data_IF_547047533984
#
_entry.id   IF_547047533984
#
_cell.length_a   1.000
_cell.length_b   1.000
_cell.length_c   1.000
_cell.angle_alpha   90.00
_cell.angle_beta   90.00
_cell.angle_gamma   90.00
#
_symmetry.space_group_name_H-M   'P 1'
#
loop_
_entity.id
_entity.type
_entity.pdbx_description
1 polymer ?
#
# COMPACT_ATOMS: atom_id res chain seq x y z
N UNK A 1 -2.17 10.54 -19.76
CA UNK A 1 -3.40 9.96 -19.91
C UNK A 1 -4.25 11.14 -20.65
N UNK A 2 -5.13 10.63 -21.34
CA UNK A 2 -5.99 11.53 -22.15
C UNK A 2 -6.85 12.20 -21.87
N UNK A 3 -7.36 13.08 -22.49
CA UNK A 3 -8.98 14.03 -21.54
C UNK A 3 -10.04 12.77 -22.42
N UNK A 4 -10.94 13.63 -21.43
CA UNK A 4 -12.50 12.72 -22.53
C UNK A 4 -12.80 13.24 -23.54
N UNK A 5 -13.99 13.02 -24.50
CA UNK A 5 -14.17 13.21 -25.53
C UNK A 5 -15.41 13.62 -25.67
N UNK A 6 -16.32 12.54 -24.32
CA UNK A 6 -17.83 12.46 -24.68
C UNK A 6 -18.13 13.23 -22.84
N UNK A 7 -19.10 14.06 -22.72
CA UNK A 7 -19.31 14.52 -21.62
C UNK A 7 -20.07 13.36 -20.61
N UNK A 8 -20.70 12.45 -21.53
CA UNK A 8 -21.15 11.31 -20.90
C UNK A 8 -20.31 10.24 -20.10
N UNK A 9 -19.94 10.04 -20.97
CA UNK A 9 -18.26 9.26 -20.36
C UNK A 9 -18.35 10.05 -19.13
N UNK A 10 -17.51 10.94 -18.77
CA UNK A 10 -16.78 11.92 -17.95
C UNK A 10 -17.69 12.22 -16.73
N UNK A 11 -18.99 12.09 -17.01
CA UNK A 11 -19.70 11.85 -16.03
C UNK A 11 -19.91 10.85 -15.10
N UNK A 12 -19.97 9.88 -16.14
CA UNK A 12 -20.39 8.91 -15.28
C UNK A 12 -19.17 8.34 -14.07
N UNK A 13 -17.89 8.45 -14.45
CA UNK A 13 -16.77 7.77 -13.90
C UNK A 13 -15.97 9.23 -13.00
N UNK A 14 -16.91 10.42 -12.98
CA UNK A 14 -16.10 11.66 -11.76
C UNK A 14 -15.94 10.95 -10.66
N UNK A 15 -17.43 10.74 -10.18
CA UNK A 15 -17.56 10.37 -8.82
C UNK A 15 -16.64 9.28 -8.71
N UNK A 16 -16.32 7.94 -8.93
CA UNK A 16 -14.98 7.30 -8.51
C UNK A 16 -14.00 7.76 -9.01
N UNK A 17 -13.06 8.49 -9.66
CA UNK A 17 -12.35 9.23 -9.71
C UNK A 17 -11.77 9.99 -8.43
N UNK A 18 -12.93 11.00 -8.56
CA UNK A 18 -12.78 11.93 -7.16
C UNK A 18 -12.80 10.56 -5.35
N UNK A 19 -13.38 9.83 -5.79
CA UNK A 19 -13.25 8.48 -4.09
C UNK A 19 -11.82 8.14 -4.22
N UNK A 20 -11.25 7.85 -5.74
CA UNK A 20 -9.85 7.71 -5.64
C UNK A 20 -8.78 8.59 -5.07
N UNK A 21 -9.16 9.88 -5.30
CA UNK A 21 -7.99 11.02 -5.06
C UNK A 21 -8.14 11.23 -3.78
N UNK A 22 -10.18 11.01 -3.14
CA UNK A 22 -9.97 11.92 -1.77
C UNK A 22 -10.66 10.99 -0.74
N UNK A 23 -10.61 9.59 -1.08
CA UNK A 23 -11.55 8.59 -0.21
C UNK A 23 -12.85 8.99 -0.32
N UNK A 24 -13.39 9.84 -0.49
CA UNK A 24 -15.01 9.83 -0.43
C UNK A 24 -15.74 10.45 -1.76
N UNK A 25 -16.82 10.10 -2.15
CA UNK A 25 -17.66 10.74 -3.33
C UNK A 25 -17.92 12.02 -2.94
N UNK A 26 -18.15 13.01 -4.14
CA UNK A 26 -18.22 13.84 -4.24
C UNK A 26 -20.18 14.46 -3.78
N UNK A 27 -20.11 15.90 -3.17
CA UNK A 27 -20.93 15.84 -2.68
C UNK A 27 -21.52 17.13 -3.64
N UNK A 28 -21.00 17.89 -4.80
CA UNK A 28 -20.75 18.93 -5.50
C UNK A 28 -21.62 18.60 -6.73
N UNK A 29 -22.69 19.32 -7.07
CA UNK A 29 -23.68 19.45 -8.22
C UNK A 29 -23.00 19.77 -9.48
N UNK A 30 -22.66 18.35 -10.46
CA UNK A 30 -21.71 18.59 -11.41
C UNK A 30 -22.45 18.80 -12.95
N UNK A 31 -24.39 19.21 -12.76
CA UNK A 31 -24.75 18.80 -13.37
C UNK A 31 -24.96 19.96 -14.77
N UNK A 32 -24.23 21.17 -14.63
CA UNK A 32 -23.93 22.66 -15.20
C UNK A 32 -22.48 22.57 -15.50
N UNK A 33 -21.71 21.49 -15.68
CA UNK A 33 -20.16 21.34 -16.27
C UNK A 33 -20.43 21.13 -17.34
N UNK A 34 -18.75 21.57 -17.81
CA UNK A 34 -18.75 21.29 -19.32
C UNK A 34 -17.81 20.08 -19.39
N UNK A 35 -17.66 19.62 -20.57
CA UNK A 35 -16.89 19.09 -21.15
C UNK A 35 -15.23 18.98 -20.09
N UNK A 36 -14.77 20.92 -20.66
CA UNK A 36 -13.88 21.39 -19.93
C UNK A 36 -13.46 21.48 -18.92
N UNK A 37 -14.37 21.69 -18.39
CA UNK A 37 -14.71 21.77 -16.77
C UNK A 37 -14.06 19.90 -16.28
N UNK A 38 -15.02 19.21 -16.44
CA UNK A 38 -14.74 17.80 -16.30
C UNK A 38 -12.92 17.52 -16.38
N UNK A 39 -12.87 17.78 -17.87
CA UNK A 39 -11.58 17.16 -18.14
C UNK A 39 -9.90 18.47 -17.32
N UNK A 40 -10.36 19.02 -17.08
CA UNK A 40 -9.95 20.02 -16.16
C UNK A 40 -9.48 19.76 -14.52
N UNK A 41 -11.01 19.15 -14.07
CA UNK A 41 -10.81 18.50 -12.90
C UNK A 41 -10.14 17.48 -13.06
N UNK A 42 -10.32 16.14 -13.78
CA UNK A 42 -9.94 15.08 -13.48
C UNK A 42 -8.43 15.26 -13.74
N UNK A 43 -7.60 16.15 -14.63
CA UNK A 43 -5.76 16.37 -14.46
C UNK A 43 -5.73 16.64 -13.48
N UNK A 44 -6.60 17.34 -12.68
CA UNK A 44 -6.01 17.83 -10.75
C UNK A 44 -6.44 16.15 -10.14
N UNK A 45 -7.42 15.69 -10.40
CA UNK A 45 -7.62 14.59 -9.57
C UNK A 45 -6.49 13.35 -9.76
N UNK A 46 -6.21 13.43 -11.15
CA UNK A 46 -4.92 12.36 -11.05
C UNK A 46 -3.66 12.88 -11.05
N UNK A 47 -3.29 14.07 -10.21
CA UNK A 47 -2.13 14.29 -10.17
C UNK A 47 -1.98 13.89 -8.96
N UNK A 48 -3.01 13.93 -7.70
CA UNK A 48 -3.50 13.66 -6.77
C UNK A 48 -3.35 12.40 -6.54
N UNK A 49 -3.85 11.53 -7.29
CA UNK A 49 -3.85 9.91 -7.16
C UNK A 49 -2.10 9.61 -7.57
N UNK A 50 -1.64 10.18 -8.34
CA UNK A 50 -0.56 9.97 -8.69
C UNK A 50 0.94 10.07 -7.50
N UNK A 51 0.35 11.39 -6.83
CA UNK A 51 1.37 11.96 -5.86
C UNK A 51 1.55 10.82 -5.00
N UNK A 52 -0.10 10.61 -4.45
CA UNK A 52 -0.24 9.68 -3.03
C UNK A 52 0.68 8.31 -3.53
N UNK A 53 0.27 7.82 -4.58
CA UNK A 53 0.74 6.71 -5.02
C UNK A 53 2.27 6.54 -5.37
N UNK A 54 3.20 7.75 -5.00
CA UNK A 54 4.67 8.02 -5.26
C UNK A 54 4.59 8.05 -4.00
N UNK A 55 4.25 9.05 -2.80
CA UNK A 55 4.19 8.99 -1.43
C UNK A 55 4.32 7.33 -0.87
N UNK A 56 3.25 6.52 -1.36
CA UNK A 56 3.11 4.87 -1.39
C UNK A 56 4.48 4.14 -1.44
N UNK A 57 4.74 4.30 -2.19
CA UNK A 57 5.90 3.37 -3.03
C UNK A 57 7.17 3.92 -1.83
N UNK A 58 7.40 5.33 -1.59
CA UNK A 58 8.35 6.11 -0.51
C UNK A 58 8.19 4.87 0.44
N UNK A 59 7.25 4.94 1.39
CA UNK A 59 6.87 4.28 2.56
C UNK A 59 7.17 2.88 2.57
N UNK A 60 6.84 1.98 1.57
CA UNK A 60 6.75 0.76 1.26
C UNK A 60 8.57 0.60 1.47
N UNK A 61 8.96 1.31 0.68
CA UNK A 61 10.73 1.21 0.45
C UNK A 61 11.21 1.43 1.83
N UNK A 62 10.88 2.61 2.60
CA UNK A 62 11.18 2.65 3.66
C UNK A 62 11.17 1.77 4.65
N UNK A 63 9.95 1.19 5.21
CA UNK A 63 9.24 -0.04 5.52
C UNK A 63 10.38 -1.59 5.24
N UNK A 64 10.85 -1.82 4.08
CA UNK A 64 11.26 -2.94 3.88
C UNK A 64 12.65 -2.79 4.01
N UNK A 65 13.29 -1.66 4.28
CA UNK A 65 14.69 -1.37 4.47
C UNK A 65 14.87 -1.19 6.12
N UNK A 66 14.00 -0.21 6.76
CA UNK A 66 13.53 -0.57 7.91
C UNK A 66 13.48 -2.21 8.69
N UNK A 67 12.47 -3.10 7.86
CA UNK A 67 12.51 -4.37 8.66
C UNK A 67 14.01 -5.59 8.48
N UNK A 68 14.76 -4.84 6.97
CA UNK A 68 16.12 -5.84 6.45
C UNK A 68 17.08 -5.45 7.68
N UNK A 69 17.07 -4.28 8.00
CA UNK A 69 17.87 -3.61 8.74
C UNK A 69 17.50 -4.51 10.27
N UNK A 70 16.80 -4.84 11.01
CA UNK A 70 15.82 -5.25 11.91
C UNK A 70 16.65 -7.13 12.12
N UNK A 71 16.54 -7.49 10.42
CA UNK A 71 16.98 -8.57 10.68
C UNK A 71 18.59 -9.04 10.19
N UNK A 72 19.49 -7.78 10.35
CA UNK A 72 20.59 -7.98 10.17
C UNK A 72 21.21 -8.15 11.58
N UNK A 73 20.29 -6.85 12.28
CA UNK A 73 20.03 -6.10 13.72
C UNK A 73 20.44 -7.92 14.59
N UNK A 74 19.49 -8.32 13.97
CA UNK A 74 18.85 -9.85 14.87
C UNK A 74 19.99 -10.98 14.50
N UNK A 75 20.48 -11.28 13.32
CA UNK A 75 21.84 -11.89 12.89
C UNK A 75 23.35 -11.46 13.54
N UNK A 76 23.34 -10.15 13.78
CA UNK A 76 24.68 -9.54 14.69
C UNK A 76 24.24 -10.01 15.50
N UNK A 77 23.13 -10.09 16.66
CA UNK A 77 22.99 -10.36 18.02
C UNK A 77 22.89 -12.60 18.34
N UNK A 78 23.11 -12.56 16.93
CA UNK A 78 23.47 -14.27 16.67
C UNK A 78 22.25 -15.00 16.58
N UNK A 79 21.12 -14.40 15.40
CA UNK A 79 20.22 -15.10 14.64
C UNK A 79 21.24 -15.59 13.93
N UNK A 80 20.98 -16.87 13.41
CA UNK A 80 21.96 -18.01 12.80
C UNK A 80 21.39 -17.54 11.00
N UNK A 81 20.38 -17.40 10.34
CA UNK A 81 19.45 -17.29 9.02
C UNK A 81 18.64 -16.01 9.20
N UNK A 82 18.14 -15.53 8.36
CA UNK A 82 17.15 -14.92 7.84
C UNK A 82 15.57 -15.68 8.56
N UNK A 83 15.64 -16.95 8.48
CA UNK A 83 14.46 -17.13 9.34
C UNK A 83 14.64 -17.12 10.75
N UNK A 84 15.55 -17.36 11.31
CA UNK A 84 15.89 -17.43 13.13
C UNK A 84 15.59 -15.80 13.11
N UNK A 85 16.22 -14.99 12.88
CA UNK A 85 16.21 -13.79 12.98
C UNK A 85 14.49 -13.27 12.65
N UNK A 86 13.61 -13.76 11.56
CA UNK A 86 12.33 -13.23 11.26
C UNK A 86 11.57 -14.11 12.76
N UNK A 87 11.73 -15.01 13.10
CA UNK A 87 11.29 -16.13 14.47
C UNK A 87 11.79 -15.08 15.47
N UNK A 88 12.11 -14.98 15.67
CA UNK A 88 13.02 -13.65 16.88
C UNK A 88 12.29 -11.86 16.72
N UNK A 89 11.99 -11.55 15.54
CA UNK A 89 10.83 -10.42 15.59
C UNK A 89 9.69 -10.82 15.50
N UNK A 90 9.20 -11.58 15.55
CA UNK A 90 7.55 -12.55 15.81
C UNK A 90 7.54 -12.78 16.75
N UNK A 91 8.01 -13.46 17.63
CA UNK A 91 8.26 -13.29 18.80
C UNK A 91 8.30 -12.35 19.74
N UNK A 92 9.07 -12.10 19.15
CA UNK A 92 9.18 -10.10 20.34
C UNK A 92 8.04 -9.57 19.95
N UNK A 93 7.33 -9.46 19.04
CA UNK A 93 6.00 -8.24 18.82
C UNK A 93 5.11 -9.63 19.00
N UNK A 94 5.29 -10.46 20.03
CA UNK A 94 3.96 -11.56 20.33
C UNK A 94 2.81 -12.20 19.19
N UNK A 95 3.23 -11.93 17.82
CA UNK A 95 2.87 -13.32 16.89
C UNK A 95 2.55 -14.42 16.55
N UNK A 96 1.78 -14.90 17.00
CA UNK A 96 1.34 -16.20 16.69
C UNK A 96 1.43 -16.47 14.82
N UNK A 97 2.48 -17.19 14.57
CA UNK A 97 2.75 -18.12 13.04
C UNK A 97 1.96 -18.39 12.22
N UNK A 98 0.96 -19.17 13.70
CA UNK A 98 0.04 -20.25 13.10
C UNK A 98 -1.34 -19.37 13.12
N UNK A 99 -1.38 -18.58 13.64
CA UNK A 99 -2.66 -17.50 13.02
C UNK A 99 -2.72 -16.35 11.74
N UNK A 100 -2.95 -16.89 10.74
CA UNK A 100 -2.79 -16.18 9.31
C UNK A 100 -3.07 -14.76 9.59
N UNK A 101 -4.29 -14.40 10.43
CA UNK A 101 -4.39 -13.13 10.69
C UNK A 101 -3.81 -12.00 11.63
N UNK A 102 -3.20 -12.76 12.40
CA UNK A 102 -1.95 -12.18 13.34
C UNK A 102 -1.05 -11.88 12.20
N UNK A 103 0.02 -12.59 11.74
CA UNK A 103 0.83 -12.41 10.78
C UNK A 103 0.27 -11.41 9.20
N UNK A 104 -1.22 -11.80 9.13
CA UNK A 104 -1.18 -10.39 8.34
C UNK A 104 -1.39 -9.09 8.77
N UNK A 105 -2.26 -8.93 9.99
CA UNK A 105 -2.00 -7.89 11.27
C UNK A 105 -0.76 -7.23 11.35
N UNK A 106 0.26 -8.01 11.16
CA UNK A 106 2.00 -7.51 11.62
C UNK A 106 2.19 -6.85 10.25
N UNK A 107 1.88 -7.72 9.34
CA UNK A 107 2.65 -7.35 7.95
C UNK A 107 2.31 -5.63 7.32
N UNK A 108 0.81 -5.56 7.86
CA UNK A 108 0.04 -4.24 7.95
C UNK A 108 0.31 -3.28 8.61
N UNK A 109 0.73 -3.31 9.94
CA UNK A 109 1.16 -2.46 10.71
C UNK A 109 2.37 -1.95 10.62
N UNK A 110 3.22 -2.98 10.46
CA UNK A 110 4.68 -2.54 9.36
C UNK A 110 5.01 -1.94 7.72
N UNK A 111 3.33 -1.85 7.52
CA UNK A 111 4.13 -1.18 6.04
C UNK A 111 4.70 -1.66 5.28
N UNK A 112 4.65 -3.53 5.40
CA UNK A 112 4.95 -4.65 4.27
C UNK A 112 4.03 -4.93 3.29
N UNK A 113 2.50 -5.19 3.68
CA UNK A 113 1.49 -5.50 2.96
C UNK A 113 1.85 -5.52 1.75
N UNK A 114 1.41 -6.05 0.83
CA UNK A 114 1.88 -6.78 -0.52
C UNK A 114 3.04 -6.14 -0.85
N UNK A 115 4.09 -6.63 -0.17
CA UNK A 115 5.77 -6.27 -0.98
C UNK A 115 6.23 -7.18 -1.24
N UNK A 116 7.58 -6.83 -1.26
CA UNK A 116 8.15 -8.50 -1.98
C UNK A 116 8.45 -9.47 -0.59
N UNK A 117 8.64 -8.19 0.76
CA UNK A 117 9.14 -8.77 2.11
C UNK A 117 8.17 -9.31 2.91
N UNK A 118 7.05 -9.03 2.62
CA UNK A 118 5.89 -10.18 3.18
C UNK A 118 5.75 -11.24 2.63
N UNK A 119 5.60 -11.86 1.24
CA UNK A 119 6.44 -12.48 0.28
C UNK A 119 7.13 -13.56 0.83
N UNK A 120 8.29 -13.10 1.18
CA UNK A 120 9.66 -13.66 1.90
C UNK A 120 9.14 -14.06 3.16
N UNK A 121 8.89 -13.34 4.12
CA UNK A 121 9.04 -13.73 5.06
C UNK A 121 7.67 -14.86 5.41
N UNK A 122 6.91 -15.13 4.87
CA UNK A 122 5.97 -15.83 4.81
C UNK A 122 6.69 -17.03 3.82
N UNK A 123 7.06 -17.18 3.23
CA UNK A 123 7.86 -18.67 2.36
C UNK A 123 8.63 -18.98 3.87
N UNK A 124 9.78 -17.79 4.12
CA UNK A 124 10.65 -18.31 5.57
C UNK A 124 9.77 -19.24 6.37
N UNK A 125 8.69 -18.55 6.86
CA UNK A 125 7.71 -19.41 8.11
C UNK A 125 7.42 -20.56 7.79
N UNK A 126 6.72 -20.83 6.02
CA UNK A 126 6.41 -22.24 5.56
C UNK A 126 7.27 -23.37 5.61
N UNK A 127 8.42 -22.66 5.32
CA UNK A 127 9.30 -23.81 5.06
C UNK A 127 9.90 -24.52 6.64
N UNK A 128 9.85 -23.85 7.48
CA UNK A 128 9.56 -24.52 9.01
C UNK A 128 8.70 -25.26 9.44
N UNK A 129 7.46 -25.39 9.16
CA UNK A 129 6.42 -25.75 8.91
C UNK A 129 6.82 -27.50 8.35
#
# INVERSE_FOLDING_TARGET
MSDFTRIEDAQQIFSDVYKDAYGTRPRMDTSDWTLADFNKEFTYLYSIIHEEAELDKIRRAEAMQDFNELVEKCKALGAKSDADAVRWILEGEQVDTNDYYQLDYFMWSKGLSYTPVETYVKSLILQVV
#
